data_IF_123774205085
#
_entry.id   IF_123774205085
#
_cell.length_a   1.000
_cell.length_b   1.000
_cell.length_c   1.000
_cell.angle_alpha   90.00
_cell.angle_beta   90.00
_cell.angle_gamma   90.00
#
_symmetry.space_group_name_H-M   'P 1'
#
loop_
_entity.id
_entity.type
_entity.pdbx_description
1 polymer ?
#
# COMPACT_ATOMS: atom_id res chain seq x y z
N UNK A 1 31.35 15.33 -6.74
CA UNK A 1 30.74 16.63 -5.90
C UNK A 1 29.57 16.32 -6.80
N UNK A 2 28.25 16.28 -5.88
CA UNK A 2 27.15 16.67 -6.58
C UNK A 2 26.83 17.93 -6.91
N UNK A 3 27.69 19.39 -6.87
CA UNK A 3 27.11 20.82 -7.00
C UNK A 3 28.21 20.95 -8.36
N UNK A 4 28.92 19.74 -9.08
CA UNK A 4 29.53 20.12 -10.40
C UNK A 4 28.83 20.05 -11.61
N UNK A 5 27.68 19.40 -11.46
CA UNK A 5 26.53 18.99 -12.45
C UNK A 5 25.81 19.98 -12.99
N UNK A 6 26.19 21.32 -12.77
CA UNK A 6 24.91 22.28 -13.21
C UNK A 6 24.85 22.52 -14.31
N UNK A 7 23.46 22.06 -15.19
CA UNK A 7 23.10 22.40 -16.56
C UNK A 7 22.09 23.23 -16.59
N UNK A 8 22.55 24.55 -17.36
CA UNK A 8 21.73 26.04 -17.93
C UNK A 8 20.51 25.56 -18.79
N UNK A 9 20.41 24.25 -19.70
CA UNK A 9 19.39 23.89 -20.34
C UNK A 9 18.33 23.15 -19.59
N UNK A 10 18.73 22.28 -18.02
CA UNK A 10 17.67 21.98 -17.13
C UNK A 10 16.97 23.24 -16.86
N UNK A 11 17.92 24.36 -16.08
CA UNK A 11 17.44 25.55 -15.58
C UNK A 11 16.34 26.06 -16.52
N UNK A 12 16.19 26.11 -17.91
CA UNK A 12 15.60 26.46 -19.00
C UNK A 12 14.12 26.01 -18.94
N UNK A 13 14.06 24.52 -18.85
CA UNK A 13 13.62 23.74 -19.07
C UNK A 13 12.30 23.94 -17.43
N UNK A 14 12.92 24.30 -16.73
CA UNK A 14 11.82 24.02 -15.29
C UNK A 14 11.43 25.67 -14.96
N UNK A 15 12.25 26.64 -15.78
CA UNK A 15 11.81 27.85 -14.92
C UNK A 15 10.48 27.90 -15.90
N UNK A 16 9.44 27.33 -16.20
CA UNK A 16 7.54 27.70 -16.50
C UNK A 16 6.95 27.05 -15.53
N UNK A 17 7.64 26.15 -15.16
CA UNK A 17 7.08 25.32 -13.60
C UNK A 17 7.53 26.70 -12.51
N UNK A 18 8.80 26.54 -12.13
CA UNK A 18 8.93 27.55 -11.06
C UNK A 18 8.26 29.03 -11.42
N UNK A 19 7.85 29.80 -12.23
CA UNK A 19 7.27 30.60 -12.44
C UNK A 19 5.46 30.33 -12.16
N UNK A 20 5.44 29.64 -12.62
CA UNK A 20 3.76 29.00 -12.59
C UNK A 20 3.76 29.29 -10.36
N UNK A 21 4.71 28.08 -9.88
CA UNK A 21 4.40 28.41 -8.57
C UNK A 21 4.41 29.53 -7.89
N UNK A 22 5.37 30.50 -8.51
CA UNK A 22 5.61 31.76 -8.06
C UNK A 22 4.23 32.43 -8.30
N UNK A 23 3.81 32.47 -9.32
CA UNK A 23 2.39 34.02 -9.42
C UNK A 23 1.03 32.56 -8.96
N UNK A 24 1.31 31.68 -7.87
CA UNK A 24 -0.15 30.98 -7.50
C UNK A 24 -0.36 31.60 -6.03
N UNK A 25 -1.40 31.74 -6.19
CA UNK A 25 -2.12 32.72 -5.19
C UNK A 25 -3.12 32.53 -4.33
N UNK A 26 -3.75 32.03 -3.22
CA UNK A 26 -5.20 31.82 -2.95
C UNK A 26 -5.65 30.16 -2.78
N UNK A 27 -6.71 29.83 -2.58
CA UNK A 27 -6.85 28.21 -2.44
C UNK A 27 -6.65 27.76 -3.71
N UNK A 28 -6.09 26.74 -3.59
CA UNK A 28 -5.94 25.78 -5.17
C UNK A 28 -6.70 25.04 -5.14
N UNK A 29 -7.54 24.34 -5.74
CA UNK A 29 -8.46 23.29 -5.90
C UNK A 29 -8.29 22.48 -6.80
N UNK A 30 -7.65 21.06 -6.82
CA UNK A 30 -7.73 19.95 -8.08
C UNK A 30 -8.58 18.74 -7.44
N UNK A 31 -9.71 18.74 -8.46
CA UNK A 31 -10.63 17.58 -7.94
C UNK A 31 -10.24 16.20 -8.44
N UNK A 32 -8.83 16.15 -9.58
CA UNK A 32 -8.26 14.62 -9.95
C UNK A 32 -7.42 14.48 -8.92
N UNK A 33 -6.68 15.56 -7.95
CA UNK A 33 -5.81 14.80 -6.92
C UNK A 33 -6.31 14.36 -5.98
N UNK A 34 -7.50 15.38 -5.42
CA UNK A 34 -8.53 14.64 -4.10
C UNK A 34 -9.07 13.54 -4.74
N UNK A 35 -9.37 12.72 -5.74
CA UNK A 35 -10.18 11.49 -6.30
C UNK A 35 -9.08 10.59 -6.60
N UNK A 36 -7.87 11.10 -6.66
CA UNK A 36 -6.52 10.11 -6.70
C UNK A 36 -6.19 9.53 -5.10
N UNK A 37 -6.35 10.47 -4.72
CA UNK A 37 -5.95 10.72 -2.96
C UNK A 37 -6.73 9.58 -2.18
N UNK A 38 -8.14 9.66 -2.46
CA UNK A 38 -9.09 8.79 -1.76
C UNK A 38 -8.57 7.42 -2.25
N UNK A 39 -8.65 7.30 -3.85
CA UNK A 39 -8.11 5.71 -4.43
C UNK A 39 -6.99 5.33 -3.73
N UNK A 40 -6.11 6.04 -3.68
CA UNK A 40 -4.53 5.64 -2.73
C UNK A 40 -4.71 5.78 -1.11
N UNK A 41 -5.52 6.45 -0.53
CA UNK A 41 -6.03 5.80 0.91
C UNK A 41 -6.87 4.72 1.22
N UNK A 42 -7.29 4.39 -0.13
CA UNK A 42 -8.65 3.04 0.18
C UNK A 42 -7.51 1.90 -0.37
N UNK A 43 -6.89 1.69 -1.54
CA UNK A 43 -5.70 1.07 -1.88
C UNK A 43 -4.66 0.77 -0.12
N UNK A 44 -4.33 1.59 0.06
CA UNK A 44 -3.11 1.49 1.29
C UNK A 44 -4.09 0.81 2.48
N UNK A 45 -5.27 1.21 2.67
CA UNK A 45 -6.18 0.32 3.90
C UNK A 45 -6.26 -0.90 3.35
N UNK A 46 -6.59 -1.06 2.23
CA UNK A 46 -6.78 -2.27 1.71
C UNK A 46 -5.60 -3.18 2.11
N UNK A 47 -4.56 -3.11 1.58
CA UNK A 47 -3.45 -3.40 2.18
C UNK A 47 -2.75 -3.78 3.61
N UNK A 48 -3.17 -3.10 3.91
CA UNK A 48 -2.60 -2.69 5.57
C UNK A 48 -3.79 -3.87 6.27
N UNK A 49 -4.84 -3.93 5.90
CA UNK A 49 -6.09 -4.84 6.59
C UNK A 49 -5.69 -6.47 5.67
N UNK A 50 -5.29 -6.64 4.66
CA UNK A 50 -4.91 -7.82 4.12
C UNK A 50 -3.06 -8.20 4.78
N UNK A 51 -1.75 -7.07 5.00
CA UNK A 51 -0.88 -7.74 5.23
C UNK A 51 -1.06 -7.53 7.81
N UNK A 52 -2.58 -7.15 8.06
CA UNK A 52 -2.43 -6.89 9.09
C UNK A 52 -1.45 -6.37 10.07
N UNK A 53 -1.15 -5.32 9.74
CA UNK A 53 -0.04 -4.68 9.46
C UNK A 53 -0.46 -2.84 10.09
N UNK A 54 -0.43 -2.59 11.76
CA UNK A 54 -0.63 -1.53 12.28
C UNK A 54 0.48 -0.48 11.55
N UNK A 55 1.87 -0.80 11.60
CA UNK A 55 2.73 0.16 11.25
C UNK A 55 2.37 0.53 9.90
N UNK A 56 2.00 -0.28 9.48
CA UNK A 56 1.81 0.15 7.71
C UNK A 56 0.84 1.38 7.67
N UNK A 57 -0.02 0.56 8.59
CA UNK A 57 -1.52 1.48 8.36
C UNK A 57 -1.11 3.43 8.79
N UNK A 58 -0.16 3.16 9.68
CA UNK A 58 0.03 4.62 10.55
C UNK A 58 0.93 4.86 9.37
N UNK A 59 1.91 4.52 8.42
CA UNK A 59 2.94 5.33 8.30
C UNK A 59 2.32 5.78 6.45
N UNK A 60 0.96 4.79 5.98
CA UNK A 60 0.50 5.08 5.14
C UNK A 60 -0.23 6.47 5.32
N UNK A 61 -1.01 6.58 6.05
CA UNK A 61 -2.11 7.78 6.35
C UNK A 61 -0.90 8.85 6.13
N UNK A 62 0.63 8.82 6.74
CA UNK A 62 1.24 10.27 6.58
C UNK A 62 1.97 10.45 5.13
N UNK A 63 2.11 9.49 4.64
CA UNK A 63 2.57 8.92 3.02
C UNK A 63 1.43 9.79 1.97
N UNK A 64 0.33 9.30 2.47
CA UNK A 64 -1.03 9.71 1.26
C UNK A 64 -1.07 11.20 2.00
N UNK A 65 -1.03 11.92 2.48
CA UNK A 65 -0.77 13.22 2.63
C UNK A 65 0.26 13.79 2.25
N UNK A 66 1.38 13.60 2.15
CA UNK A 66 2.45 13.59 1.35
C UNK A 66 2.47 14.05 -0.39
N UNK A 67 1.82 12.34 -0.66
CA UNK A 67 1.83 12.50 -1.83
C UNK A 67 0.19 13.08 -2.40
N UNK A 68 -0.51 13.67 -1.57
CA UNK A 68 -1.56 14.92 -1.91
C UNK A 68 -1.03 16.18 -2.19
N UNK A 69 -0.22 16.60 -1.48
CA UNK A 69 0.22 17.63 -1.52
C UNK A 69 1.61 17.46 -2.82
N UNK A 70 2.19 16.69 -2.87
CA UNK A 70 2.73 16.80 -4.63
C UNK A 70 2.21 16.67 -5.69
N UNK A 71 1.24 15.92 -5.27
CA UNK A 71 -0.03 16.23 -6.64
C UNK A 71 -0.45 17.53 -6.73
N UNK A 72 -0.77 18.48 -5.90
CA UNK A 72 -0.81 19.80 -5.65
C UNK A 72 -0.11 20.38 -6.23
N UNK A 73 1.13 20.46 -6.02
CA UNK A 73 2.51 21.22 -6.16
C UNK A 73 2.92 20.93 -7.78
N UNK A 74 2.13 19.66 -8.02
CA UNK A 74 2.88 19.60 -9.94
C UNK A 74 1.52 19.94 -10.76
N UNK A 75 0.49 20.00 -9.93
CA UNK A 75 -0.68 20.45 -11.03
C UNK A 75 -0.59 22.25 -10.61
N UNK A 76 -0.07 23.22 -9.89
CA UNK A 76 -0.01 24.44 -10.11
C UNK A 76 1.71 24.39 -10.81
N UNK A 77 2.53 23.83 -10.85
CA UNK A 77 3.59 23.92 -11.65
C UNK A 77 3.02 23.57 -12.83
N UNK A 78 2.88 22.31 -13.15
CA UNK A 78 2.35 22.38 -14.81
C UNK A 78 1.35 23.82 -15.04
N UNK A 79 1.04 24.73 -14.59
CA UNK A 79 -0.23 25.36 -15.12
C UNK A 79 -1.52 25.29 -15.03
N UNK A 80 -1.82 24.51 -14.08
CA UNK A 80 -3.20 23.37 -13.91
C UNK A 80 -3.45 22.47 -14.85
N UNK A 81 -2.50 21.73 -15.30
CA UNK A 81 -2.25 20.84 -16.30
C UNK A 81 -2.72 19.36 -15.37
N UNK A 82 -3.39 18.45 -16.02
CA UNK A 82 -3.56 17.00 -15.20
C UNK A 82 -3.34 15.74 -15.96
N UNK A 83 -2.10 15.60 -15.75
CA UNK A 83 -2.36 14.14 -17.19
C UNK A 83 -1.93 12.84 -16.02
N UNK A 84 -1.78 11.46 -17.40
CA UNK A 84 -1.67 10.13 -16.68
C UNK A 84 -0.23 10.10 -16.46
N UNK A 85 0.95 11.05 -16.62
CA UNK A 85 2.00 10.51 -15.96
C UNK A 85 2.10 11.71 -14.60
N UNK A 86 1.93 12.62 -14.40
CA UNK A 86 1.01 13.24 -12.94
C UNK A 86 0.62 12.40 -12.10
N UNK A 87 -0.37 11.60 -12.39
CA UNK A 87 -0.82 10.39 -11.60
C UNK A 87 -0.02 8.95 -11.42
N UNK A 88 0.38 8.75 -12.37
CA UNK A 88 1.77 7.85 -12.15
C UNK A 88 2.64 7.88 -11.24
N UNK A 89 3.49 9.28 -11.44
CA UNK A 89 4.51 9.58 -10.54
C UNK A 89 3.97 9.31 -9.16
N UNK A 90 2.96 10.40 -8.83
CA UNK A 90 1.79 10.58 -7.46
C UNK A 90 2.18 9.11 -7.05
N UNK A 91 1.53 8.33 -7.27
CA UNK A 91 1.78 6.91 -7.39
C UNK A 91 3.00 5.71 -6.93
N UNK A 92 4.02 6.41 -7.46
CA UNK A 92 5.54 5.53 -7.96
C UNK A 92 5.80 6.69 -6.62
N UNK A 93 5.70 7.72 -6.20
CA UNK A 93 6.37 8.31 -4.97
C UNK A 93 5.88 7.93 -3.89
N UNK A 94 4.71 7.80 -3.71
CA UNK A 94 3.54 7.20 -2.38
C UNK A 94 4.34 5.56 -2.20
N UNK A 95 5.13 4.92 -3.57
CA UNK A 95 4.85 3.43 -2.93
C UNK A 95 6.23 3.33 -2.48
N UNK A 96 7.48 4.24 -3.07
CA UNK A 96 8.51 4.12 -2.90
C UNK A 96 8.58 4.90 -1.58
N UNK A 97 8.03 5.70 -0.99
CA UNK A 97 8.50 7.12 0.36
C UNK A 97 7.86 5.18 1.36
N UNK A 98 6.71 5.07 1.08
CA UNK A 98 6.12 3.72 2.03
C UNK A 98 7.10 3.00 2.10
N UNK A 99 7.90 2.28 0.70
CA UNK A 99 9.23 1.50 0.99
C UNK A 99 9.70 1.91 1.67
N UNK A 100 10.45 2.89 1.97
CA UNK A 100 11.68 3.69 2.19
C UNK A 100 10.78 3.59 4.22
N UNK A 101 10.02 3.93 4.39
CA UNK A 101 10.17 3.82 6.09
C UNK A 101 9.53 2.44 6.30
N UNK A 102 8.61 1.98 5.74
CA UNK A 102 8.62 0.33 6.16
C UNK A 102 10.20 -0.27 6.56
N UNK A 103 11.12 0.07 5.45
CA UNK A 103 12.36 -0.55 5.41
C UNK A 103 13.20 0.57 6.46
N UNK A 104 12.98 1.37 6.93
CA UNK A 104 13.99 1.99 7.81
C UNK A 104 13.53 2.09 9.14
N UNK A 105 11.90 2.48 9.33
CA UNK A 105 11.88 2.29 10.42
C UNK A 105 10.54 1.51 11.05
N UNK A 106 10.16 0.54 10.17
CA UNK A 106 9.09 -0.41 10.52
C UNK A 106 9.08 -1.73 11.47
N UNK A 107 10.34 -1.77 11.58
CA UNK A 107 10.84 -2.43 12.97
C UNK A 107 11.17 -1.89 13.76
N UNK A 108 11.58 -0.70 14.06
CA UNK A 108 11.76 -0.14 15.62
C UNK A 108 10.39 -0.19 15.53
N UNK A 109 9.07 0.86 14.96
CA UNK A 109 8.08 0.55 15.50
C UNK A 109 7.20 -0.41 16.07
N UNK A 110 7.35 -1.88 15.28
CA UNK A 110 6.88 -2.63 15.48
C UNK A 110 7.08 -3.39 16.63
N UNK A 111 8.91 -3.24 16.97
CA UNK A 111 9.28 -3.45 18.15
C UNK A 111 8.72 -3.02 19.42
N UNK A 112 8.68 -1.45 19.32
CA UNK A 112 7.85 -0.30 20.35
C UNK A 112 6.44 -0.68 20.20
N UNK A 113 5.89 -1.24 19.36
CA UNK A 113 4.21 -1.51 19.71
C UNK A 113 3.99 -3.09 20.17
N UNK A 114 5.07 -4.13 20.00
CA UNK A 114 5.25 -5.08 20.34
C UNK A 114 6.33 -5.72 22.06
N UNK A 115 6.02 -4.85 22.38
CA UNK A 115 7.18 -4.91 23.53
C UNK A 115 6.78 -6.04 24.19
N UNK A 116 6.24 -7.34 23.84
CA UNK A 116 5.90 -8.72 24.52
C UNK A 116 6.47 -9.81 23.31
N UNK A 117 6.49 -9.43 22.18
CA UNK A 117 7.10 -10.48 20.84
C UNK A 117 8.54 -10.01 20.25
N UNK A 118 9.11 -10.94 20.84
CA UNK A 118 11.04 -10.65 19.94
C UNK A 118 10.47 -11.69 18.57
N UNK A 119 10.02 -10.91 17.80
CA UNK A 119 10.00 -11.76 16.39
C UNK A 119 11.18 -10.87 15.37
N UNK A 120 12.27 -11.16 14.93
CA UNK A 120 12.90 -10.11 14.05
C UNK A 120 12.75 -10.55 12.71
N UNK A 121 11.49 -9.08 12.21
CA UNK A 121 11.32 -9.42 10.64
C UNK A 121 12.27 -8.40 10.36
N UNK A 122 12.52 -9.41 9.32
CA UNK A 122 14.11 -7.78 8.57
C UNK A 122 13.41 -7.42 6.67
N UNK A 123 12.14 -7.79 6.79
CA UNK A 123 11.59 -6.73 5.79
C UNK A 123 10.26 -6.02 6.28
N UNK A 124 9.42 -5.51 5.62
CA UNK A 124 8.07 -4.94 5.47
C UNK A 124 7.14 -5.55 5.89
N UNK A 125 5.84 -5.01 6.35
CA UNK A 125 4.59 -6.25 5.53
C UNK A 125 4.67 -6.91 4.86
N UNK A 126 4.77 -8.72 5.50
CA UNK A 126 4.40 -9.32 4.10
C UNK A 126 2.85 -9.60 3.94
N UNK A 127 2.22 -9.82 3.16
CA UNK A 127 1.05 -10.42 2.72
C UNK A 127 1.16 -11.61 3.02
N UNK A 128 -0.35 -11.88 3.69
CA UNK A 128 -0.59 -13.07 4.10
C UNK A 128 -1.02 -13.90 3.32
N UNK A 129 -1.73 -13.19 2.47
CA UNK A 129 -2.64 -14.46 1.03
C UNK A 129 -1.41 -14.63 0.38
N UNK A 130 -0.07 -13.93 0.13
CA UNK A 130 1.27 -14.55 -0.56
C UNK A 130 1.76 -16.06 -0.03
N UNK A 131 1.30 -15.73 1.13
CA UNK A 131 2.07 -17.28 2.01
C UNK A 131 1.52 -18.63 2.10
N UNK A 132 0.27 -17.97 1.15
CA UNK A 132 -0.88 -19.67 1.36
C UNK A 132 -0.88 -19.87 -0.15
N UNK A 133 -0.92 -20.91 -0.57
CA UNK A 133 -1.16 -21.66 -2.21
C UNK A 133 -2.11 -20.64 -2.52
N UNK A 134 -2.42 -21.27 -4.00
CA UNK A 134 -3.72 -20.73 -4.78
C UNK A 134 -4.98 -20.99 -3.83
N UNK A 135 -5.06 -22.47 -3.64
CA UNK A 135 -5.89 -22.63 -3.25
C UNK A 135 -5.72 -23.37 -1.95
N UNK A 136 -6.25 -22.57 -0.96
CA UNK A 136 -5.62 -22.97 0.65
C UNK A 136 -7.47 -23.56 1.37
N UNK A 137 -7.12 -24.14 2.34
CA UNK A 137 -8.09 -24.83 3.82
C UNK A 137 -8.37 -23.20 4.62
N UNK A 138 -9.14 -23.36 5.39
CA UNK A 138 -9.09 -22.61 6.55
C UNK A 138 -8.27 -22.84 7.50
N UNK A 139 -7.88 -24.18 8.02
CA UNK A 139 -6.80 -24.94 8.82
C UNK A 139 -5.97 -24.01 8.49
N UNK A 140 -5.32 -24.10 7.22
CA UNK A 140 -4.00 -23.17 6.70
C UNK A 140 -3.90 -22.08 6.86
N UNK A 141 -4.99 -21.27 6.76
CA UNK A 141 -5.09 -19.87 7.07
C UNK A 141 -4.97 -19.63 8.53
N UNK A 142 -5.40 -20.51 9.57
CA UNK A 142 -5.09 -20.25 11.12
C UNK A 142 -4.20 -20.63 11.19
N UNK A 143 -3.49 -21.88 10.63
CA UNK A 143 -1.72 -22.21 11.16
C UNK A 143 -0.94 -21.41 10.68
N UNK A 144 -0.86 -20.51 9.55
CA UNK A 144 0.16 -19.39 9.16
C UNK A 144 -0.25 -18.16 10.25
N UNK A 145 -1.48 -17.94 10.82
CA UNK A 145 -1.63 -16.94 11.61
C UNK A 145 -0.84 -17.33 12.69
N UNK A 146 -1.22 -18.34 13.16
CA UNK A 146 -0.84 -18.97 14.38
C UNK A 146 1.01 -18.63 14.23
N UNK A 147 1.45 -19.44 13.13
CA UNK A 147 3.18 -19.21 13.01
C UNK A 147 3.70 -17.89 12.85
N UNK A 148 2.45 -16.56 12.31
CA UNK A 148 3.25 -15.18 12.37
C UNK A 148 3.01 -14.77 13.29
N UNK A 149 2.14 -15.34 14.43
CA UNK A 149 2.45 -14.19 16.10
C UNK A 149 1.02 -13.27 16.00
N UNK A 150 0.36 -13.36 14.36
CA UNK A 150 -1.24 -12.87 14.45
C UNK A 150 -2.39 -13.48 15.07
N UNK A 151 -2.40 -13.25 16.70
CA UNK A 151 -3.23 -13.49 17.62
C UNK A 151 -4.39 -12.76 17.26
N UNK A 152 -3.95 -11.40 17.62
CA UNK A 152 -5.27 -10.47 17.65
C UNK A 152 -6.65 -10.17 16.04
N UNK A 153 -7.69 -10.70 16.15
CA UNK A 153 -8.73 -10.54 15.63
C UNK A 153 -9.02 -12.16 14.94
N UNK A 154 -10.69 -12.22 14.48
CA UNK A 154 -10.93 -13.43 14.26
C UNK A 154 -10.45 -14.10 13.27
N UNK A 155 -9.81 -15.00 12.57
CA UNK A 155 -10.08 -15.62 11.23
C UNK A 155 -11.10 -15.52 10.48
N UNK A 156 -12.50 -15.27 11.14
CA UNK A 156 -13.39 -15.32 10.29
C UNK A 156 -13.78 -13.71 9.73
N UNK A 157 -13.32 -12.73 10.36
CA UNK A 157 -13.46 -11.76 10.09
C UNK A 157 -12.07 -11.49 8.89
N UNK A 158 -10.78 -11.84 8.85
CA UNK A 158 -10.18 -12.02 8.31
C UNK A 158 -10.59 -12.36 6.35
N UNK A 159 -11.68 -13.43 6.55
CA UNK A 159 -11.30 -14.62 5.44
C UNK A 159 -12.82 -13.77 4.96
N UNK A 160 -13.15 -13.40 5.58
CA UNK A 160 -15.01 -12.27 5.17
C UNK A 160 -14.32 -10.95 4.30
N UNK A 161 -13.39 -10.66 5.31
CA UNK A 161 -12.68 -9.28 4.87
C UNK A 161 -12.19 -9.34 3.31
N UNK A 162 -10.99 -10.83 2.90
CA UNK A 162 -10.55 -10.90 1.62
C UNK A 162 -11.64 -10.85 0.43
N UNK A 163 -12.69 -11.73 0.92
CA UNK A 163 -13.95 -12.36 0.18
C UNK A 163 -14.43 -11.13 -0.24
N UNK A 164 -15.07 -10.24 0.47
CA UNK A 164 -15.62 -9.03 0.64
C UNK A 164 -14.70 -7.99 -0.47
N UNK A 165 -13.45 -8.05 -0.73
CA UNK A 165 -12.46 -7.30 -1.11
C UNK A 165 -12.89 -7.87 -2.68
N UNK A 166 -12.87 -9.34 -3.02
CA UNK A 166 -12.48 -10.04 -4.36
C UNK A 166 -11.39 -10.80 -4.63
N UNK A 167 -10.53 -10.89 -3.28
CA UNK A 167 -9.14 -11.48 -3.42
C UNK A 167 -8.98 -13.52 -3.72
N UNK A 168 -10.33 -13.68 -2.57
CA UNK A 168 -10.38 -14.75 -2.54
C UNK A 168 -12.00 -15.15 -2.65
N UNK A 169 -12.23 -16.53 -3.30
CA UNK A 169 -13.46 -16.87 -2.99
C UNK A 169 -13.32 -18.28 -2.76
N UNK A 170 -14.69 -18.67 -2.09
CA UNK A 170 -15.34 -19.90 -2.02
C UNK A 170 -14.79 -20.82 -3.30
N UNK A 171 -14.37 -22.13 -3.00
CA UNK A 171 -13.88 -22.97 -3.55
C UNK A 171 -14.43 -24.45 -3.01
N UNK A 172 -15.20 -24.93 -4.18
CA UNK A 172 -16.30 -26.06 -3.94
C UNK A 172 -17.11 -26.07 -2.85
N UNK A 173 -18.00 -26.69 -2.37
CA UNK A 173 -19.26 -26.74 -1.35
C UNK A 173 -18.90 -26.14 -0.15
N UNK A 174 -20.12 -25.58 0.54
CA UNK A 174 -19.69 -24.95 1.61
C UNK A 174 -19.99 -26.32 2.44
N UNK A 175 -18.79 -26.30 3.37
CA UNK A 175 -19.12 -27.29 4.59
C UNK A 175 -19.53 -27.25 5.58
N UNK A 176 -20.20 -28.18 6.60
CA UNK A 176 -21.17 -28.05 7.60
C UNK A 176 -20.03 -27.33 8.55
N UNK A 177 -20.56 -27.15 9.50
CA UNK A 177 -19.35 -26.49 10.93
C UNK A 177 -18.76 -27.42 11.83
N UNK A 178 -19.45 -28.63 11.47
CA UNK A 178 -18.32 -29.82 11.95
C UNK A 178 -16.88 -30.14 11.30
N UNK A 179 -16.89 -29.59 10.01
CA UNK A 179 -15.67 -29.94 8.83
C UNK A 179 -15.16 -28.59 8.29
N UNK A 180 -15.52 -27.38 8.89
CA UNK A 180 -15.66 -26.13 8.92
C UNK A 180 -14.26 -25.81 8.17
N UNK A 181 -13.09 -26.91 8.93
CA UNK A 181 -11.53 -26.44 8.42
C UNK A 181 -11.57 -26.59 7.66
N UNK A 182 -12.12 -27.85 6.89
CA UNK A 182 -11.74 -27.93 5.64
C UNK A 182 -12.03 -27.10 4.49
N UNK A 183 -12.72 -26.09 5.30
CA UNK A 183 -13.47 -24.93 3.87
C UNK A 183 -12.40 -24.76 2.98
N UNK A 184 -12.43 -24.91 1.87
CA UNK A 184 -11.10 -24.40 1.23
C UNK A 184 -11.59 -22.73 -0.12
N UNK A 185 -10.72 -22.42 0.04
CA UNK A 185 -10.60 -20.60 -0.93
C UNK A 185 -10.07 -21.09 -1.95
N UNK A 186 -10.17 -20.07 -2.60
CA UNK A 186 -8.72 -19.64 -4.18
C UNK A 186 -8.90 -18.35 -4.19
N UNK A 187 -7.57 -18.13 -4.34
CA UNK A 187 -7.19 -16.77 -4.78
C UNK A 187 -7.97 -16.81 -6.45
N UNK A 188 -8.37 -15.17 -6.57
CA UNK A 188 -9.02 -14.54 -7.75
C UNK A 188 -8.01 -13.91 -8.60
N UNK A 189 -8.36 -14.36 -9.90
CA UNK A 189 -6.89 -13.38 -10.59
C UNK A 189 -7.04 -12.09 -10.91
N UNK A 190 -8.13 -11.23 -9.66
CA UNK A 190 -8.09 -9.98 -9.35
C UNK A 190 -7.06 -9.68 -8.54
N UNK A 191 -6.86 -10.44 -7.37
CA UNK A 191 -5.62 -10.63 -6.37
C UNK A 191 -4.49 -10.70 -7.39
N UNK A 192 -4.70 -11.82 -7.81
CA UNK A 192 -2.81 -12.07 -8.67
C UNK A 192 -2.56 -11.13 -9.58
N UNK A 193 -2.91 -10.20 -10.68
CA UNK A 193 -2.77 -9.13 -11.29
C UNK A 193 -2.59 -7.97 -10.26
N UNK A 194 -3.49 -7.77 -9.20
CA UNK A 194 -2.98 -6.00 -8.25
C UNK A 194 -1.85 -6.45 -7.69
N UNK A 195 -1.34 -7.89 -6.97
CA UNK A 195 -0.04 -7.76 -6.19
C UNK A 195 0.41 -8.06 -6.47
N UNK A 196 0.84 -9.21 -7.69
CA UNK A 196 2.58 -9.97 -8.31
C UNK A 196 3.00 -8.76 -8.56
N UNK A 197 2.24 -7.78 -8.97
CA UNK A 197 3.59 -6.43 -9.64
C UNK A 197 4.03 -5.84 -7.98
N UNK A 198 3.47 -6.04 -7.30
CA UNK A 198 3.91 -5.11 -5.89
C UNK A 198 4.74 -5.57 -5.34
N UNK A 199 4.48 -7.61 -5.48
CA UNK A 199 5.53 -8.21 -4.18
C UNK A 199 6.94 -7.91 -5.51
N UNK A 200 7.31 -8.17 -6.70
CA UNK A 200 7.84 -8.11 -7.71
C UNK A 200 8.77 -6.52 -7.24
N UNK A 201 8.16 -5.61 -7.34
CA UNK A 201 9.01 -3.98 -6.71
C UNK A 201 9.62 -4.29 -4.97
N UNK A 202 9.18 -5.12 -4.03
CA UNK A 202 9.97 -5.29 -2.67
C UNK A 202 10.49 -7.00 -2.62
N UNK A 203 10.76 -7.42 -3.04
CA UNK A 203 11.52 -8.20 -3.53
C UNK A 203 12.84 -8.14 -3.87
#
# INVERSE_FOLDING_TARGET
PVYGAYDEAFDEELRPYIENLNKARGLIDCPKARTLAKRLIEECADFSRLSQSRVYENLSFRANVIAYLKAMVLFVASGGKWDKTVENFIRWSLQYDLWCKMRFFGQDIELAESAHYASIRKTGPKNLLDFLPDIFTREEAHLLRQKKGMERGSLDAMLNNWTARGYIHLYGEIRPKSEISQQRYEKTEYYQRKYTAYNQLIS
#
